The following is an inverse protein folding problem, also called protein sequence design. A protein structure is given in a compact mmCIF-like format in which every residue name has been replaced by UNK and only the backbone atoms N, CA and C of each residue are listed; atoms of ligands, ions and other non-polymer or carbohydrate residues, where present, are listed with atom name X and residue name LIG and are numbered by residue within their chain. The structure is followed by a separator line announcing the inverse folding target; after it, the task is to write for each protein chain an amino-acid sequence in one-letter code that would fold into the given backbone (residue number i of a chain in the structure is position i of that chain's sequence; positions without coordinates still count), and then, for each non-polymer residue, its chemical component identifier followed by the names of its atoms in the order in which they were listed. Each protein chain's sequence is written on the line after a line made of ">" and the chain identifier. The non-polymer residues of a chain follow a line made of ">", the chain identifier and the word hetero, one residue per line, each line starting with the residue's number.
data_IF_584619163827
#
_entry.id   IF_584619163827
#
_cell.length_a   1.000
_cell.length_b   1.000
_cell.length_c   1.000
_cell.angle_alpha   90.00
_cell.angle_beta   90.00
_cell.angle_gamma   90.00
#
_symmetry.space_group_name_H-M   'P 1'
#
loop_
_entity.id
_entity.type
_entity.pdbx_description
1 polymer ?
#
# COMPACT_ATOMS: atom_id res chain seq x y z
N UNK A 1 -8.82 -5.77 -1.71
CA UNK A 1 -8.98 -5.81 -0.03
C UNK A 1 -8.85 -4.19 0.44
N UNK A 2 -9.29 -4.03 1.40
CA UNK A 2 -9.78 -2.61 1.83
C UNK A 2 -9.18 -2.77 3.34
N UNK A 3 -8.02 -1.74 3.15
CA UNK A 3 -7.36 -1.37 4.67
C UNK A 3 -7.34 0.09 4.86
N UNK A 4 -7.21 0.50 6.41
CA UNK A 4 -7.51 1.57 6.57
C UNK A 4 -6.33 2.33 6.40
N UNK A 5 -6.24 3.56 5.42
CA UNK A 5 -5.12 4.53 5.39
C UNK A 5 -3.89 4.58 6.50
N UNK A 6 -4.70 4.82 7.75
CA UNK A 6 -4.06 5.47 8.96
C UNK A 6 -3.52 3.90 9.72
N UNK A 7 -3.62 2.48 9.29
CA UNK A 7 -3.21 1.59 9.74
C UNK A 7 -1.37 1.09 10.28
N UNK A 8 -0.80 2.08 10.09
CA UNK A 8 1.03 2.23 9.92
C UNK A 8 1.60 2.82 11.26
N UNK A 9 2.58 2.56 11.65
CA UNK A 9 3.09 3.58 12.98
C UNK A 9 3.46 4.81 12.16
N UNK A 10 4.15 5.65 10.98
CA UNK A 10 4.06 6.72 10.26
C UNK A 10 2.59 7.30 10.31
N UNK A 11 1.71 6.75 10.43
CA UNK A 11 0.32 7.24 10.73
C UNK A 11 -0.22 8.25 11.89
N UNK A 12 0.34 8.04 13.46
CA UNK A 12 0.71 8.50 14.11
C UNK A 12 0.97 9.72 14.33
N UNK A 13 1.83 10.20 13.28
CA UNK A 13 2.47 11.65 13.65
C UNK A 13 1.45 12.35 12.58
N UNK A 14 -0.01 12.30 11.97
CA UNK A 14 -0.53 12.95 11.44
C UNK A 14 -2.01 13.26 12.19
N UNK A 15 -1.71 12.94 13.68
CA UNK A 15 -3.46 12.98 14.61
C UNK A 15 -4.15 11.74 14.17
N UNK A 16 -4.85 12.06 15.69
CA UNK A 16 -6.33 10.91 15.56
C UNK A 16 -6.67 10.66 14.49
N UNK A 17 -7.11 12.18 14.02
CA UNK A 17 -8.20 12.29 13.07
C UNK A 17 -7.58 11.89 11.20
N UNK A 18 -6.83 11.53 11.18
CA UNK A 18 -6.36 11.25 9.53
C UNK A 18 -6.82 9.91 9.41
N UNK A 19 -7.98 9.61 9.30
CA UNK A 19 -8.23 8.53 8.84
C UNK A 19 -8.23 8.44 6.62
N UNK A 20 -9.08 7.54 6.61
CA UNK A 20 -9.45 7.30 5.09
C UNK A 20 -9.11 5.75 4.96
N UNK A 21 -9.49 5.33 2.99
CA UNK A 21 -9.71 4.12 2.94
C UNK A 21 -8.52 4.23 1.91
N UNK A 22 -7.69 2.93 1.93
CA UNK A 22 -7.21 2.53 0.78
C UNK A 22 -7.47 1.44 0.09
N UNK A 23 -7.71 1.04 -1.04
CA UNK A 23 -7.99 0.08 -1.49
C UNK A 23 -6.94 -0.92 -2.77
N UNK A 24 -6.62 -2.35 -2.58
CA UNK A 24 -5.93 -2.74 -3.23
C UNK A 24 -6.51 -3.69 -4.16
N UNK A 25 -6.27 -3.96 -5.55
CA UNK A 25 -7.06 -4.35 -6.51
C UNK A 25 -5.59 -5.55 -7.39
N UNK A 26 -5.93 -6.67 -7.05
CA UNK A 26 -5.18 -8.00 -7.37
C UNK A 26 -5.53 -8.55 -8.54
N UNK A 27 -5.12 -9.03 -9.68
CA UNK A 27 -4.81 -10.11 -10.46
C UNK A 27 -4.65 -11.19 -9.76
N UNK A 28 -5.11 -12.64 -9.28
CA UNK A 28 -4.92 -13.40 -8.34
C UNK A 28 -4.12 -14.84 -8.96
N UNK A 29 -4.60 -15.18 -10.44
CA UNK A 29 -3.76 -15.46 -11.89
C UNK A 29 -2.61 -15.31 -12.01
N UNK A 30 -2.64 -14.05 -11.76
CA UNK A 30 -1.07 -13.35 -12.90
C UNK A 30 -0.40 -12.74 -11.64
N UNK A 31 -0.71 -13.09 -10.36
CA UNK A 31 0.09 -12.43 -9.41
C UNK A 31 0.16 -11.56 -9.29
N UNK A 32 -0.55 -10.50 -9.84
CA UNK A 32 -0.11 -8.82 -10.24
C UNK A 32 -0.92 -7.48 -9.30
N UNK A 33 -0.32 -6.86 -8.99
CA UNK A 33 -1.21 -5.52 -8.41
C UNK A 33 -1.76 -5.08 -9.80
N UNK A 34 -3.45 -4.79 -10.30
CA UNK A 34 -3.86 -4.33 -11.33
C UNK A 34 -4.31 -2.65 -11.46
N UNK A 35 -4.59 -2.41 -9.59
CA UNK A 35 -5.00 -1.17 -9.45
C UNK A 35 -5.07 -1.05 -7.82
N UNK A 36 -4.95 0.27 -7.51
CA UNK A 36 -5.15 0.87 -6.04
C UNK A 36 -5.79 2.46 -6.36
N UNK A 37 -6.41 2.30 -4.67
CA UNK A 37 -6.83 3.51 -4.45
C UNK A 37 -6.33 3.91 -3.23
N UNK A 38 -6.28 5.49 -2.97
CA UNK A 38 -5.82 6.08 -1.74
C UNK A 38 -7.03 7.50 -1.35
N UNK A 39 -7.15 7.34 -0.09
CA UNK A 39 -7.60 7.97 0.85
C UNK A 39 -7.04 8.59 1.69
N UNK A 40 -6.89 9.77 2.15
CA UNK A 40 -5.91 9.81 3.64
C UNK A 40 -4.83 11.44 2.85
N UNK A 41 -4.60 12.07 3.77
CA UNK A 41 -3.03 12.65 4.00
C UNK A 41 -2.04 12.02 3.67
N UNK A 42 -1.33 13.15 2.57
CA UNK A 42 -0.12 12.63 2.51
C UNK A 42 0.46 11.30 1.80
N UNK A 43 -1.24 10.96 -0.11
CA UNK A 43 -0.79 9.82 -0.28
C UNK A 43 -0.47 10.03 -1.39
N UNK A 44 0.12 10.77 -1.99
CA UNK A 44 0.84 10.88 -3.12
C UNK A 44 2.38 10.19 -3.67
N UNK A 45 2.92 10.04 -2.31
CA UNK A 45 3.75 9.21 -2.83
C UNK A 45 3.54 7.31 -2.95
N UNK A 46 2.36 7.20 -2.34
CA UNK A 46 1.73 5.63 -2.56
C UNK A 46 1.10 5.46 -3.61
N UNK A 47 0.34 6.78 -4.46
CA UNK A 47 -0.11 6.48 -5.80
C UNK A 47 1.56 6.15 -7.27
N UNK A 48 2.35 6.92 -6.52
CA UNK A 48 3.80 7.00 -7.56
C UNK A 48 4.10 5.44 -7.23
N UNK A 49 4.20 4.75 -6.16
CA UNK A 49 4.38 3.14 -5.86
C UNK A 49 3.88 2.26 -6.30
N UNK A 50 2.42 2.71 -6.79
CA UNK A 50 1.70 1.64 -7.00
C UNK A 50 1.56 2.14 -8.77
N UNK A 51 1.61 2.97 -9.37
CA UNK A 51 2.03 3.14 -10.85
C UNK A 51 3.11 2.43 -11.16
N UNK A 52 4.15 2.60 -10.15
CA UNK A 52 5.81 1.68 -10.47
C UNK A 52 4.93 0.21 -10.80
N UNK A 53 4.30 -0.18 -9.36
CA UNK A 53 4.20 -2.02 -9.61
C UNK A 53 3.45 -2.23 -10.43
N UNK A 54 1.99 -1.26 -10.85
CA UNK A 54 0.93 -1.29 -11.89
C UNK A 54 1.91 -2.02 -13.07
N UNK A 55 2.61 -0.67 -13.41
CA UNK A 55 3.60 -0.16 -14.90
C UNK A 55 4.37 -1.33 -15.28
N UNK A 56 5.48 -1.64 -13.99
CA UNK A 56 5.91 -2.61 -13.92
C UNK A 56 5.98 -3.84 -14.15
N UNK A 57 3.96 -4.19 -14.28
CA UNK A 57 3.43 -5.41 -13.76
C UNK A 57 4.86 -6.25 -13.20
N UNK A 58 5.10 -5.56 -11.84
CA UNK A 58 5.82 -6.52 -10.84
C UNK A 58 5.61 -7.62 -9.76
N UNK A 59 5.98 -9.06 -10.19
CA UNK A 59 5.12 -10.16 -9.53
C UNK A 59 4.89 -9.73 -7.90
N UNK A 60 3.89 -10.41 -7.49
CA UNK A 60 4.02 -9.99 -5.74
C UNK A 60 4.54 -10.56 -4.67
N UNK A 61 5.51 -11.56 -4.96
CA UNK A 61 7.08 -12.08 -5.15
C UNK A 61 8.07 -11.00 -4.68
N UNK A 62 8.00 -10.44 -5.76
CA UNK A 62 9.20 -9.91 -5.90
C UNK A 62 9.15 -8.54 -4.79
N UNK A 63 7.43 -7.96 -5.10
CA UNK A 63 7.30 -6.81 -4.40
C UNK A 63 7.32 -6.86 -2.92
N UNK A 64 7.12 -7.94 -2.24
CA UNK A 64 7.68 -8.23 -0.54
C UNK A 64 8.99 -7.59 -0.25
N UNK A 65 9.61 -7.50 -1.60
CA UNK A 65 11.45 -7.21 -1.39
C UNK A 65 11.73 -5.54 -1.20
N UNK A 66 10.09 -4.53 -1.59
CA UNK A 66 10.50 -3.24 -1.80
C UNK A 66 9.95 -2.92 -0.37
N UNK A 67 11.57 -2.83 0.28
CA UNK A 67 11.38 -2.49 2.08
C UNK A 67 10.50 -1.42 2.01
N UNK A 68 9.74 -1.15 2.91
CA UNK A 68 8.89 0.16 3.31
C UNK A 68 10.25 0.75 4.36
N UNK A 69 10.08 1.71 4.84
CA UNK A 69 10.85 2.47 5.59
C UNK A 69 9.86 2.48 6.85
N UNK A 70 11.07 2.38 7.86
CA UNK A 70 10.37 2.60 9.41
C UNK A 70 10.95 3.94 10.34
N UNK A 71 9.90 4.75 10.66
CA UNK A 71 8.16 4.63 10.91
C UNK A 71 8.12 5.35 9.47
N UNK A 72 7.00 5.04 8.41
CA UNK A 72 6.64 5.45 7.77
C UNK A 72 5.31 5.46 7.20
N UNK A 73 4.59 6.61 6.50
CA UNK A 73 3.21 6.17 6.31
C UNK A 73 2.83 4.78 5.20
N UNK A 74 3.92 4.58 4.06
CA UNK A 74 4.25 4.05 3.33
C UNK A 74 4.42 2.22 3.75
N UNK A 75 4.48 2.33 4.90
CA UNK A 75 4.38 1.17 5.25
C UNK A 75 2.67 0.72 5.17
N UNK A 76 1.97 1.32 4.87
CA UNK A 76 0.75 0.58 3.71
C UNK A 76 1.25 -0.41 2.90
N UNK A 77 1.86 -0.24 2.26
CA UNK A 77 2.73 -2.06 1.72
C UNK A 77 2.86 -2.84 1.99
N UNK A 78 3.56 -2.83 3.50
CA UNK A 78 3.46 -3.73 4.45
C UNK A 78 1.86 -4.43 4.71
N UNK A 79 1.50 -3.31 4.97
CA UNK A 79 -0.13 -4.27 5.58
C UNK A 79 -0.72 -4.48 4.31
N UNK A 80 -0.30 -4.29 2.63
CA UNK A 80 -0.93 -4.88 2.11
C UNK A 80 -0.67 -6.25 1.87
N UNK A 81 0.83 -6.74 1.51
CA UNK A 81 1.17 -7.97 1.68
C UNK A 81 0.93 -8.68 2.96
N UNK A 82 0.75 -8.05 4.04
CA UNK A 82 0.28 -9.09 5.51
C UNK A 82 -1.15 -9.63 4.93
N UNK A 83 -1.85 -8.35 4.67
CA UNK A 83 -3.37 -9.04 4.09
C UNK A 83 -3.48 -9.76 2.89
N UNK A 84 -2.71 -10.12 1.84
CA UNK A 84 -2.58 -10.62 0.87
C UNK A 84 -1.97 -12.37 1.11
N UNK A 85 -1.30 -12.18 2.52
CA UNK A 85 -0.99 -13.87 3.16
C UNK A 85 0.46 -13.89 2.24
N UNK A 86 1.59 -13.12 2.12
CA UNK A 86 3.00 -13.58 2.07
C UNK A 86 3.59 -12.40 2.65
#
# INVERSE_FOLDING_TARGET
>A
MDLPTASTAGASFYGRSAGGTTRFVVDTERELLVGATFVGPEVADFLQAATIAIVGEVPIDRLVHAIAPFPARSELWLKFIEAYGR
#
